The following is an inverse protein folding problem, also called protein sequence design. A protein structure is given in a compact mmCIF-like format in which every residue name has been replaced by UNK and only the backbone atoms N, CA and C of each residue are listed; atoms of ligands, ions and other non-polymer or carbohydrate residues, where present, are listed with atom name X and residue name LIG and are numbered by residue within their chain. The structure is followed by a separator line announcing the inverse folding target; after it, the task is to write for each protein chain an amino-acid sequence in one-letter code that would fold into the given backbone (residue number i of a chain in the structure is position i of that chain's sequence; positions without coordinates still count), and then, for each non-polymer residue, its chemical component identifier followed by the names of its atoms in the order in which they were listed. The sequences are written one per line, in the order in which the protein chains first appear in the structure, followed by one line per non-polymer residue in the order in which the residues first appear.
data_IF_278253767482
#
_entry.id   IF_278253767482
#
_cell.length_a   1.000
_cell.length_b   1.000
_cell.length_c   1.000
_cell.angle_alpha   90.00
_cell.angle_beta   90.00
_cell.angle_gamma   90.00
#
_symmetry.space_group_name_H-M   'P 1'
#
loop_
_entity.id
_entity.type
_entity.pdbx_description
1 polymer ?
#
# COMPACT_ATOMS: atom_id res chain seq x y z
N UNK A 1 5.16 5.20 16.28
CA UNK A 1 4.49 4.93 14.90
C UNK A 1 5.55 4.61 14.19
N UNK A 2 5.12 3.46 13.46
CA UNK A 2 6.05 2.75 12.50
C UNK A 2 6.29 3.62 10.96
N UNK A 3 7.82 3.69 10.78
CA UNK A 3 7.79 3.94 9.23
C UNK A 3 6.75 3.15 8.20
N UNK A 4 7.07 3.65 7.09
CA UNK A 4 6.85 2.98 5.56
C UNK A 4 7.63 1.99 5.84
N UNK A 5 9.10 2.21 6.07
CA UNK A 5 10.21 0.83 5.91
C UNK A 5 10.07 -0.07 7.08
N UNK A 6 9.26 0.56 8.36
CA UNK A 6 9.10 -0.80 9.21
C UNK A 6 8.15 -1.73 8.73
N UNK A 7 6.80 -1.22 8.41
CA UNK A 7 6.10 -1.72 7.87
C UNK A 7 6.66 -2.67 6.36
N UNK A 8 7.13 -2.22 5.77
CA UNK A 8 7.62 -3.14 4.62
C UNK A 8 8.65 -4.51 5.33
N UNK A 9 9.52 -3.96 6.41
CA UNK A 9 10.32 -4.76 6.76
C UNK A 9 9.35 -5.97 7.62
N UNK A 10 8.49 -5.94 7.90
CA UNK A 10 7.54 -6.76 8.60
C UNK A 10 6.61 -7.44 7.91
N UNK A 11 6.32 -6.91 6.93
CA UNK A 11 5.45 -7.67 5.51
C UNK A 11 6.34 -8.40 4.99
N UNK A 12 7.40 -8.08 4.69
CA UNK A 12 8.47 -8.88 4.11
C UNK A 12 9.07 -10.03 4.65
N UNK A 13 9.36 -9.83 6.41
CA UNK A 13 9.61 -11.26 7.15
C UNK A 13 8.51 -12.12 7.17
N UNK A 14 7.47 -11.71 7.11
CA UNK A 14 6.11 -12.59 7.34
C UNK A 14 6.18 -13.40 5.65
N UNK A 15 6.74 -12.55 4.32
CA UNK A 15 6.33 -13.61 3.44
C UNK A 15 8.12 -14.57 3.16
N UNK A 16 9.25 -13.75 3.84
CA UNK A 16 9.80 -14.84 3.76
C UNK A 16 9.59 -16.26 4.75
N UNK A 17 9.52 -16.23 6.29
CA UNK A 17 8.83 -17.22 6.84
C UNK A 17 7.64 -18.33 6.32
N UNK A 18 6.99 -17.74 5.58
CA UNK A 18 5.82 -18.42 4.77
C UNK A 18 6.47 -19.51 4.11
N UNK A 19 7.88 -18.56 3.18
CA UNK A 19 8.28 -19.71 2.20
C UNK A 19 9.55 -20.37 2.89
N UNK A 20 9.64 -20.15 3.87
CA UNK A 20 11.05 -21.22 4.98
C UNK A 20 10.19 -21.92 4.90
N UNK A 21 8.95 -22.21 5.87
CA UNK A 21 8.38 -22.61 5.94
C UNK A 21 7.59 -24.24 4.98
N UNK A 22 7.64 -23.58 3.79
CA UNK A 22 7.45 -24.39 2.77
C UNK A 22 6.21 -24.65 2.62
N UNK A 23 4.99 -23.35 2.93
CA UNK A 23 3.44 -23.43 3.69
C UNK A 23 3.06 -24.04 2.31
N UNK A 24 2.08 -24.79 1.61
CA UNK A 24 1.49 -25.21 0.29
C UNK A 24 0.68 -23.72 -0.28
N UNK A 25 0.81 -23.25 -1.17
CA UNK A 25 -0.20 -22.23 -2.02
C UNK A 25 0.56 -21.02 -1.17
N UNK A 26 1.83 -20.83 -0.10
CA UNK A 26 2.51 -19.56 0.48
C UNK A 26 2.04 -18.06 -0.24
N UNK A 27 2.39 -17.81 -1.81
CA UNK A 27 2.14 -16.99 -2.66
C UNK A 27 0.61 -16.03 -2.60
N UNK A 28 -0.14 -17.56 -2.42
CA UNK A 28 -1.43 -17.56 -3.00
C UNK A 28 -2.43 -16.76 -1.38
N UNK A 29 -1.61 -17.28 -0.71
CA UNK A 29 -2.17 -16.67 1.24
C UNK A 29 -1.39 -15.70 1.39
N UNK A 30 -0.40 -14.93 0.61
CA UNK A 30 0.21 -13.91 1.01
C UNK A 30 -0.57 -12.98 0.29
N UNK A 31 -0.47 -13.28 -1.26
CA UNK A 31 -1.60 -12.18 -2.10
C UNK A 31 -2.79 -11.94 -1.45
N UNK A 32 -3.95 -13.09 -0.48
CA UNK A 32 -4.71 -13.08 -0.28
C UNK A 32 -4.96 -12.04 1.10
N UNK A 33 -4.28 -12.51 2.00
CA UNK A 33 -3.96 -11.63 3.22
C UNK A 33 -4.05 -10.10 2.83
N UNK A 34 -2.89 -9.77 1.97
CA UNK A 34 -2.54 -8.09 1.41
C UNK A 34 -3.81 -7.56 0.79
N UNK A 35 -4.80 -8.43 -0.18
CA UNK A 35 -5.67 -8.02 -0.71
C UNK A 35 -6.71 -7.71 0.51
N UNK A 36 -6.86 -8.62 1.35
CA UNK A 36 -8.05 -8.13 2.51
C UNK A 36 -7.42 -7.09 3.42
N UNK A 37 -5.82 -7.25 3.78
CA UNK A 37 -5.72 -5.91 4.31
C UNK A 37 -6.08 -4.44 3.57
N UNK A 38 -5.48 -4.18 2.26
CA UNK A 38 -6.04 -3.24 1.29
C UNK A 38 -7.44 -2.84 1.60
N UNK A 39 -8.28 -3.50 1.49
CA UNK A 39 -9.37 -3.37 1.16
C UNK A 39 -10.03 -2.70 2.44
N UNK A 40 -9.79 -3.98 3.68
CA UNK A 40 -9.78 -2.98 5.27
C UNK A 40 -9.29 -1.48 5.26
N UNK A 41 -8.23 -1.53 5.21
CA UNK A 41 -7.54 0.12 5.06
C UNK A 41 -8.42 1.39 4.63
N UNK A 42 -8.76 0.80 3.15
CA UNK A 42 -9.94 1.67 1.82
C UNK A 42 -11.00 1.90 2.80
N UNK A 43 -11.38 1.10 3.44
CA UNK A 43 -12.66 0.88 4.15
C UNK A 43 -12.66 1.96 5.38
N UNK A 44 -11.92 1.67 6.39
CA UNK A 44 -11.24 2.63 7.10
C UNK A 44 -10.88 3.95 6.71
N UNK A 45 -10.68 4.60 5.75
CA UNK A 45 -10.57 5.64 5.43
C UNK A 45 -12.14 6.68 4.85
N UNK A 46 -12.52 5.59 4.18
CA UNK A 46 -14.10 5.67 4.03
C UNK A 46 -14.77 6.30 5.32
N UNK A 47 -14.77 5.63 5.95
CA UNK A 47 -15.60 5.35 7.55
C UNK A 47 -15.13 6.97 7.89
N UNK A 48 -13.82 7.51 8.10
CA UNK A 48 -13.33 8.29 8.66
C UNK A 48 -14.16 9.40 7.18
N UNK A 49 -13.64 9.85 6.14
CA UNK A 49 -14.54 10.91 5.58
C UNK A 49 -15.90 10.86 5.77
N UNK A 50 -16.69 9.66 5.62
CA UNK A 50 -18.19 9.90 5.80
C UNK A 50 -18.92 10.58 7.63
N UNK A 51 -17.81 10.09 8.20
CA UNK A 51 -17.44 10.91 9.71
C UNK A 51 -17.54 12.63 9.41
N UNK A 52 -16.62 13.10 8.62
CA UNK A 52 -16.64 14.18 8.26
C UNK A 52 -17.33 15.09 7.43
N UNK A 53 -18.61 14.56 6.63
CA UNK A 53 -19.46 14.45 5.73
C UNK A 53 -18.95 14.64 4.70
N UNK A 54 -18.16 13.97 3.88
CA UNK A 54 -17.57 13.46 3.04
C UNK A 54 -18.29 12.62 2.02
N UNK A 55 -18.06 13.59 0.84
CA UNK A 55 -18.61 11.95 -0.32
C UNK A 55 -17.35 11.40 -0.53
N UNK A 56 -17.52 10.22 -1.22
CA UNK A 56 -16.48 9.25 -1.44
C UNK A 56 -16.01 9.45 -2.73
N UNK A 57 -15.29 10.12 -3.40
CA UNK A 57 -14.69 10.60 -4.32
C UNK A 57 -13.35 10.26 -3.92
N UNK A 58 -12.54 10.88 -5.43
CA UNK A 58 -11.05 10.97 -5.15
C UNK A 58 -10.02 11.53 -4.76
N UNK A 59 -11.46 13.08 -4.68
CA UNK A 59 -10.64 13.97 -4.10
C UNK A 59 -10.79 13.28 -2.10
N UNK A 60 -11.63 13.19 -1.87
CA UNK A 60 -11.68 12.66 -0.67
C UNK A 60 -10.69 11.25 -0.38
N UNK A 61 -10.93 10.65 -1.17
CA UNK A 61 -10.05 9.30 -1.04
C UNK A 61 -8.21 9.97 -1.09
N UNK A 62 -7.68 10.92 -1.73
CA UNK A 62 -6.35 11.71 -1.56
C UNK A 62 -6.29 12.24 0.22
N UNK A 63 -7.42 13.14 0.31
CA UNK A 63 -7.39 13.71 1.49
C UNK A 63 -7.30 13.02 2.69
N UNK A 64 -8.40 11.49 2.53
CA UNK A 64 -7.38 10.42 3.78
C UNK A 64 -6.81 9.70 3.47
N UNK A 65 -5.85 9.53 2.16
CA UNK A 65 -4.61 8.99 2.70
C UNK A 65 -3.68 8.57 3.24
N UNK A 66 -3.68 7.82 3.96
CA UNK A 66 -2.63 6.94 4.90
C UNK A 66 -1.03 6.88 4.56
N UNK A 67 -0.55 7.49 3.44
CA UNK A 67 0.28 7.17 2.89
C UNK A 67 1.03 8.40 2.21
N UNK A 68 2.11 8.94 2.84
CA UNK A 68 3.26 9.86 2.67
C UNK A 68 4.65 9.04 2.46
N UNK A 69 4.99 9.77 1.17
CA UNK A 69 6.61 9.08 0.69
C UNK A 69 7.41 10.41 1.12
N UNK A 70 7.55 11.03 2.16
CA UNK A 70 8.25 12.01 2.67
C UNK A 70 9.62 11.44 3.42
N UNK A 71 10.63 11.89 3.18
CA UNK A 71 11.95 11.36 3.65
C UNK A 71 11.80 10.62 5.05
N UNK A 72 11.26 11.79 6.15
CA UNK A 72 11.28 11.43 7.30
C UNK A 72 10.24 10.15 7.89
N UNK A 73 9.22 9.94 6.77
CA UNK A 73 8.56 8.28 6.49
C UNK A 73 9.31 7.03 6.41
N UNK A 74 9.84 7.79 5.19
CA UNK A 74 10.20 6.52 4.37
C UNK A 74 12.31 6.14 5.32
N UNK A 75 13.10 6.91 5.51
CA UNK A 75 13.81 7.53 5.99
C UNK A 75 14.99 7.06 4.73
N UNK A 76 13.97 7.57 3.63
CA UNK A 76 15.33 7.96 2.63
C UNK A 76 14.99 9.74 1.84
N UNK A 77 16.15 10.29 2.33
CA UNK A 77 16.09 11.12 1.37
C UNK A 77 15.68 11.62 0.27
N UNK A 78 15.77 10.86 -0.90
CA UNK A 78 14.89 10.68 -2.29
C UNK A 78 14.23 10.60 -1.84
N UNK A 79 13.26 10.10 -1.29
CA UNK A 79 11.54 9.72 -1.42
C UNK A 79 10.76 10.79 -1.94
N UNK A 80 9.95 10.55 -2.80
CA UNK A 80 8.74 11.38 -2.78
C UNK A 80 8.32 10.98 -3.66
N UNK A 81 7.05 11.23 -3.41
CA UNK A 81 5.59 11.15 -4.29
C UNK A 81 4.61 12.53 -4.85
N UNK A 82 4.79 12.39 -6.20
CA UNK A 82 3.64 13.05 -6.88
C UNK A 82 2.57 12.69 -7.51
N UNK A 83 1.52 13.60 -6.98
CA UNK A 83 0.02 13.42 -7.37
C UNK A 83 -0.14 14.35 -8.42
N UNK A 84 -0.42 13.38 -9.36
CA UNK A 84 -1.23 14.53 -10.78
C UNK A 84 -2.71 13.83 -11.01
N UNK A 85 -3.65 14.91 -10.52
CA UNK A 85 -5.47 14.19 -11.51
C UNK A 85 -5.21 15.08 -12.47
N UNK A 86 -5.69 13.85 -13.24
CA UNK A 86 -5.76 14.09 -15.07
C UNK A 86 -7.64 13.61 -15.29
N UNK A 87 -7.65 14.19 -15.80
CA UNK A 87 -9.28 13.53 -16.40
C UNK A 87 -10.15 13.08 -15.48
N UNK A 88 -10.40 13.16 -14.29
CA UNK A 88 -10.80 12.52 -13.12
C UNK A 88 -9.97 10.90 -12.78
N UNK A 89 -8.73 10.75 -13.41
CA UNK A 89 -8.05 9.89 -13.29
C UNK A 89 -6.90 10.06 -11.65
N UNK A 90 -6.43 9.42 -10.84
CA UNK A 90 -5.47 9.61 -9.82
C UNK A 90 -4.12 9.12 -10.85
N UNK A 91 -2.91 9.72 -11.31
CA UNK A 91 -1.79 9.14 -11.51
C UNK A 91 -0.76 9.67 -10.58
N UNK A 92 -0.34 8.55 -9.75
CA UNK A 92 0.95 8.49 -8.94
C UNK A 92 2.03 8.60 -9.31
N UNK A 93 3.37 9.50 -8.86
CA UNK A 93 4.70 8.54 -9.52
C UNK A 93 5.30 8.53 -8.19
N UNK A 94 6.17 7.66 -7.48
CA UNK A 94 6.58 7.05 -6.13
C UNK A 94 7.97 7.00 -6.47
N UNK A 95 9.21 7.98 -6.21
CA UNK A 95 10.52 7.80 -6.25
C UNK A 95 10.97 7.16 -4.45
N UNK A 96 12.09 6.77 -4.42
CA UNK A 96 12.76 6.03 -3.11
C UNK A 96 11.70 5.28 -2.36
N UNK A 97 11.01 4.46 -3.23
CA UNK A 97 9.62 3.38 -2.68
C UNK A 97 10.46 2.73 -1.64
N UNK A 98 10.46 2.79 -0.03
CA UNK A 98 10.66 1.95 0.64
C UNK A 98 10.30 0.41 0.87
N UNK A 99 9.28 0.11 -0.15
CA UNK A 99 8.82 -1.49 0.39
C UNK A 99 9.84 -2.12 -1.12
N UNK A 100 9.82 -1.40 -1.96
CA UNK A 100 10.82 -1.96 -2.86
C UNK A 100 12.46 -2.17 -2.52
N UNK A 101 13.30 -0.99 -2.11
CA UNK A 101 13.88 -0.94 -1.24
C UNK A 101 14.54 -2.23 0.20
N UNK A 102 13.33 -2.08 0.55
CA UNK A 102 13.28 -3.46 1.76
C UNK A 102 13.37 -4.67 1.70
N UNK A 103 12.62 -5.03 0.72
CA UNK A 103 12.14 -6.24 -0.37
C UNK A 103 13.53 -6.83 -0.99
N UNK A 104 14.23 -5.79 -1.83
CA UNK A 104 15.41 -5.86 -2.24
C UNK A 104 16.25 -5.89 -1.58
N UNK A 105 16.60 -5.61 -0.19
CA UNK A 105 17.82 -5.86 0.72
C UNK A 105 18.13 -7.05 1.54
N UNK A 106 16.23 -7.61 1.45
CA UNK A 106 16.24 -9.14 1.81
C UNK A 106 16.33 -10.11 0.79
N UNK A 107 16.71 -10.11 -0.08
CA UNK A 107 16.52 -10.77 -1.62
C UNK A 107 15.17 -11.63 -1.71
N UNK A 108 14.58 -11.09 -1.58
CA UNK A 108 12.86 -10.87 -1.94
C UNK A 108 12.07 -10.48 -2.79
N UNK A 109 12.93 -9.83 -3.85
CA UNK A 109 11.84 -8.75 -4.97
C UNK A 109 10.62 -8.99 -5.54
N UNK A 110 10.75 -10.51 -5.41
CA UNK A 110 9.91 -11.29 -6.23
C UNK A 110 8.39 -10.97 -5.00
N UNK A 111 8.30 -11.36 -3.52
CA UNK A 111 7.68 -10.77 -2.59
C UNK A 111 7.18 -9.78 -2.82
N UNK A 112 8.10 -8.63 -3.00
CA UNK A 112 7.82 -7.32 -3.38
C UNK A 112 6.89 -6.65 -4.22
N UNK A 113 7.18 -7.15 -5.36
CA UNK A 113 6.29 -7.43 -6.56
C UNK A 113 4.70 -8.31 -6.43
N UNK A 114 5.11 -9.13 -6.01
CA UNK A 114 3.30 -9.68 -5.83
C UNK A 114 3.03 -9.07 -4.18
N UNK A 115 3.44 -8.34 -3.45
CA UNK A 115 2.95 -7.25 -2.31
C UNK A 115 2.36 -6.27 -3.05
N UNK A 116 3.23 -5.44 -4.01
CA UNK A 116 2.84 -4.02 -4.37
C UNK A 116 1.78 -4.21 -5.94
N UNK A 117 1.61 -5.34 -6.20
CA UNK A 117 0.72 -5.76 -7.45
C UNK A 117 -0.86 -6.00 -7.13
N UNK A 118 -1.20 -4.77 -7.62
CA UNK A 118 -3.15 -4.52 -7.23
C UNK A 118 -3.37 -4.14 -5.64
N UNK A 119 -2.21 -3.50 -5.07
CA UNK A 119 -2.47 -3.13 -3.56
C UNK A 119 -3.21 -1.88 -3.78
N UNK A 120 -2.78 -0.98 -4.46
CA UNK A 120 -3.43 0.16 -4.87
C UNK A 120 -5.23 0.39 -5.22
N UNK A 121 -5.32 -0.74 -6.07
CA UNK A 121 -6.63 -1.06 -6.77
C UNK A 121 -7.40 -1.56 -5.29
N UNK A 122 -7.00 -2.57 -4.48
CA UNK A 122 -7.08 -3.12 -3.45
C UNK A 122 -8.16 -2.02 -2.30
N UNK A 123 -7.45 -1.08 -1.90
CA UNK A 123 -7.58 0.09 -1.22
C UNK A 123 -8.53 0.98 -2.16
N UNK A 124 -8.23 1.38 -3.44
CA UNK A 124 -9.41 2.00 -3.86
C UNK A 124 -11.03 1.40 -3.68
N UNK A 125 -11.17 0.22 -4.24
CA UNK A 125 -12.33 -1.09 -3.71
C UNK A 125 -12.97 -1.43 -2.04
N UNK A 126 -12.03 -0.95 -1.13
CA UNK A 126 -12.76 -0.66 -0.10
C UNK A 126 -12.71 0.52 0.20
N UNK A 127 -12.27 1.77 -0.16
CA UNK A 127 -12.55 3.30 0.16
C UNK A 127 -14.03 3.31 -0.52
N UNK A 128 -13.86 2.82 -1.96
CA UNK A 128 -15.60 2.67 -2.44
C UNK A 128 -15.50 1.94 -3.88
N UNK A 129 -16.01 0.98 -4.11
CA UNK A 129 -16.11 0.26 -5.26
C UNK A 129 -16.65 0.56 -6.31
N UNK A 130 -17.24 1.86 -6.42
CA UNK A 130 -17.91 2.54 -7.63
C UNK A 130 -16.43 3.19 -8.20
N UNK A 131 -15.56 3.54 -7.85
CA UNK A 131 -14.48 4.22 -8.16
C UNK A 131 -13.37 3.10 -8.91
N UNK A 132 -12.75 3.62 -9.90
CA UNK A 132 -12.07 2.36 -10.64
C UNK A 132 -10.93 3.08 -11.84
#
# INVERSE_FOLDING_TARGET
MFTERQHAFISATFYRLMKEADLHDYEAVFNFAKRKYAEERGSRMAQRALRDGKELDFASYREYGEWAFTPEVTEDPNSCSTQQPENDDLKMTIQGCPWSSQYKEMGLAEGGMLYCSGLDVSIVRGFNPALR
#
